data_IF_436895017900
#
_entry.id   IF_436895017900
#
_cell.length_a   1.000
_cell.length_b   1.000
_cell.length_c   1.000
_cell.angle_alpha   90.00
_cell.angle_beta   90.00
_cell.angle_gamma   90.00
#
_symmetry.space_group_name_H-M   'P 1'
#
loop_
_entity.id
_entity.type
_entity.pdbx_description
1 polymer ?
#
# COMPACT_ATOMS: atom_id res chain seq x y z
N UNK A 1 10.27 -5.22 28.46
CA UNK A 1 9.55 -6.07 28.30
C UNK A 1 10.51 -6.97 26.73
N UNK A 2 10.96 -7.68 26.23
CA UNK A 2 12.27 -7.88 25.32
C UNK A 2 11.67 -8.27 24.12
N UNK A 3 12.25 -7.91 22.95
CA UNK A 3 11.97 -7.87 21.54
C UNK A 3 11.02 -9.01 20.87
N UNK A 4 11.74 -9.89 21.93
CA UNK A 4 10.89 -11.64 21.48
C UNK A 4 9.62 -12.07 22.21
N UNK A 5 9.35 -11.27 23.06
CA UNK A 5 7.73 -10.85 23.64
C UNK A 5 6.92 -10.23 22.48
N UNK A 6 7.36 -9.56 21.76
CA UNK A 6 6.63 -8.42 20.87
C UNK A 6 6.08 -9.26 19.22
N UNK A 7 7.39 -9.93 18.86
CA UNK A 7 8.03 -10.86 18.27
C UNK A 7 6.27 -12.30 18.32
N UNK A 8 6.57 -12.97 19.05
CA UNK A 8 5.52 -14.10 19.32
C UNK A 8 4.20 -13.37 19.63
N UNK A 9 3.89 -12.27 20.13
CA UNK A 9 2.52 -11.57 20.55
C UNK A 9 2.36 -11.36 18.86
N UNK A 10 2.68 -10.59 17.56
CA UNK A 10 2.53 -11.00 16.39
C UNK A 10 2.09 -12.05 15.72
N UNK A 11 3.21 -12.99 15.80
CA UNK A 11 2.72 -14.34 15.32
C UNK A 11 1.68 -14.83 15.76
N UNK A 12 1.22 -14.76 17.32
CA UNK A 12 -0.09 -15.44 17.56
C UNK A 12 -1.46 -14.43 16.72
N UNK A 13 -1.10 -12.96 16.59
CA UNK A 13 -2.37 -12.57 16.02
C UNK A 13 -2.34 -12.51 14.97
N UNK A 14 -1.65 -13.44 13.88
CA UNK A 14 -1.44 -13.27 12.47
C UNK A 14 -1.88 -14.59 12.06
N UNK A 15 -1.94 -15.72 13.53
CA UNK A 15 -2.52 -17.23 13.21
C UNK A 15 -4.41 -16.88 13.59
N UNK A 16 -4.42 -15.70 14.25
CA UNK A 16 -5.84 -15.45 14.77
C UNK A 16 -6.92 -14.92 13.75
N UNK A 17 -5.84 -13.92 12.47
CA UNK A 17 -6.58 -13.58 11.93
C UNK A 17 -6.98 -14.07 10.50
N UNK A 18 -5.61 -15.45 10.13
CA UNK A 18 -5.54 -16.17 9.00
C UNK A 18 -7.01 -17.22 9.54
N UNK A 19 -6.80 -17.90 10.78
CA UNK A 19 -8.16 -18.57 10.84
C UNK A 19 -9.38 -18.19 10.78
N UNK A 20 -9.64 -16.79 11.25
CA UNK A 20 -10.62 -16.17 11.29
C UNK A 20 -10.75 -15.94 9.38
N UNK A 21 -10.30 -15.65 9.01
CA UNK A 21 -10.47 -15.43 7.34
C UNK A 21 -10.95 -16.85 6.94
N UNK A 22 -10.52 -17.87 7.34
CA UNK A 22 -11.30 -19.51 6.94
C UNK A 22 -12.36 -19.82 7.27
N UNK A 23 -12.91 -19.31 8.36
CA UNK A 23 -13.86 -19.73 9.13
C UNK A 23 -15.26 -18.48 8.71
N UNK A 24 -14.99 -17.20 7.97
CA UNK A 24 -15.55 -16.76 7.25
C UNK A 24 -15.83 -17.06 5.33
N UNK A 25 -15.11 -17.80 5.19
CA UNK A 25 -15.19 -18.41 4.27
C UNK A 25 -15.86 -19.67 3.76
N UNK A 26 -15.83 -19.95 5.20
CA UNK A 26 -17.21 -21.76 5.29
C UNK A 26 -18.13 -20.81 5.38
N UNK A 27 -18.36 -19.94 6.08
CA UNK A 27 -19.74 -19.67 6.47
C UNK A 27 -20.66 -18.42 5.10
N UNK A 28 -19.82 -18.44 4.08
CA UNK A 28 -20.39 -17.60 3.00
C UNK A 28 -20.72 -18.61 1.99
N UNK A 29 -20.04 -19.83 2.00
CA UNK A 29 -20.70 -21.02 0.93
C UNK A 29 -22.13 -21.61 1.41
N UNK A 30 -22.77 -21.53 2.71
CA UNK A 30 -23.61 -21.79 3.23
C UNK A 30 -24.85 -21.03 3.12
N UNK A 31 -24.95 -19.49 2.50
CA UNK A 31 -26.23 -18.63 2.61
C UNK A 31 -26.33 -18.86 1.38
N UNK A 32 -26.11 -18.96 0.33
CA UNK A 32 -26.53 -18.90 -1.04
C UNK A 32 -27.14 -19.96 -1.81
N UNK A 33 -28.14 -20.02 -0.81
CA UNK A 33 -29.51 -20.70 -1.69
C UNK A 33 -30.63 -20.82 -0.45
N UNK A 34 -31.34 -19.41 -1.20
CA UNK A 34 -32.92 -19.35 -0.59
C UNK A 34 -33.21 -17.68 -0.93
N UNK A 35 -33.96 -17.52 -2.12
CA UNK A 35 -35.46 -17.08 -1.98
C UNK A 35 -35.69 -15.48 -2.36
N UNK A 36 -36.55 -15.24 -3.50
CA UNK A 36 -37.13 -14.00 -4.05
C UNK A 36 -37.74 -13.57 -2.93
N UNK A 37 -38.55 -12.07 -3.31
CA UNK A 37 -38.97 -11.10 -4.05
C UNK A 37 -39.73 -10.00 -3.69
N UNK A 38 -39.88 -9.34 -4.45
CA UNK A 38 -40.71 -7.95 -4.96
C UNK A 38 -41.25 -7.32 -3.96
N UNK A 39 -41.28 -6.18 -4.04
CA UNK A 39 -42.45 -4.63 -4.10
C UNK A 39 -41.36 -3.84 -3.68
N UNK A 40 -41.28 -2.35 -3.92
CA UNK A 40 -42.24 -1.26 -4.68
C UNK A 40 -42.80 -0.37 -4.22
N UNK A 41 -42.45 0.82 -4.14
CA UNK A 41 -43.61 1.66 -4.09
C UNK A 41 -42.57 3.25 -4.40
N UNK A 42 -43.54 3.77 -5.58
CA UNK A 42 -42.93 5.42 -6.55
C UNK A 42 -43.53 6.79 -5.62
N UNK A 43 -43.05 8.03 -6.04
CA UNK A 43 -43.75 9.16 -6.50
C UNK A 43 -43.65 10.07 -5.31
N UNK A 44 -42.88 11.37 -5.67
CA UNK A 44 -43.01 12.15 -6.81
C UNK A 44 -43.00 13.63 -5.83
N UNK A 45 -42.13 14.65 -6.44
CA UNK A 45 -42.13 15.56 -7.01
C UNK A 45 -42.50 17.22 -5.72
N UNK A 46 -42.28 18.11 -5.58
CA UNK A 46 -41.93 19.60 -6.74
C UNK A 46 -41.06 20.90 -6.21
N UNK A 47 -40.42 21.59 -7.17
CA UNK A 47 -39.91 22.53 -6.80
C UNK A 47 -40.64 23.79 -6.23
N UNK A 48 -39.77 24.64 -5.56
CA UNK A 48 -39.40 26.04 -6.89
C UNK A 48 -38.98 27.59 -5.45
N UNK A 49 -37.99 27.88 -6.57
CA UNK A 49 -37.03 29.35 -5.95
C UNK A 49 -38.49 30.16 -6.54
N UNK A 50 -37.72 31.53 -6.47
CA UNK A 50 -36.99 32.79 -5.77
C UNK A 50 -37.02 33.91 -5.30
N UNK A 51 -36.04 34.44 -4.62
CA UNK A 51 -36.40 36.29 -4.71
C UNK A 51 -37.31 36.72 -4.36
N UNK A 52 -36.69 38.33 -4.04
CA UNK A 52 -35.84 39.29 -4.39
C UNK A 52 -35.34 40.10 -3.01
N UNK A 53 -34.20 41.33 -2.81
CA UNK A 53 -34.20 42.78 -1.95
C UNK A 53 -35.52 43.65 -1.71
N UNK A 54 -35.42 44.16 -0.47
CA UNK A 54 -34.71 45.26 -0.25
C UNK A 54 -35.01 45.92 0.81
N UNK A 55 -33.94 46.74 0.94
CA UNK A 55 -33.91 48.60 2.25
C UNK A 55 -34.51 48.58 3.16
N UNK A 56 -33.76 48.95 4.24
CA UNK A 56 -33.94 49.99 5.10
C UNK A 56 -34.24 51.36 5.09
N UNK A 57 -34.55 52.23 5.47
CA UNK A 57 -33.79 53.04 6.81
C UNK A 57 -34.87 53.10 7.81
N UNK A 58 -33.89 53.42 9.27
CA UNK A 58 -33.64 54.38 10.23
C UNK A 58 -35.29 55.31 10.88
N UNK A 59 -35.33 54.97 12.19
CA UNK A 59 -35.19 56.03 13.16
C UNK A 59 -35.01 55.69 15.11
N UNK A 60 -34.66 56.94 15.35
CA UNK A 60 -34.32 56.80 16.93
C UNK A 60 -35.25 56.48 17.69
N UNK A 61 -34.35 56.20 18.84
CA UNK A 61 -34.70 56.77 20.14
C UNK A 61 -33.81 56.56 21.24
N UNK A 62 -33.10 57.17 22.13
CA UNK A 62 -32.42 57.36 23.44
C UNK A 62 -33.33 56.55 24.31
N UNK A 63 -32.66 55.54 25.94
CA UNK A 63 -32.36 56.20 26.92
C UNK A 63 -31.69 55.04 27.88
N UNK A 64 -30.73 55.59 28.75
CA UNK A 64 -30.20 54.99 29.32
C UNK A 64 -30.94 54.16 30.40
N UNK A 65 -30.87 53.28 31.06
CA UNK A 65 -31.05 52.59 31.96
C UNK A 65 -29.95 51.44 32.94
N UNK A 66 -29.10 52.18 33.42
CA UNK A 66 -27.91 51.37 34.57
C UNK A 66 -29.04 49.99 35.13
N UNK A 67 -28.45 48.66 34.96
CA UNK A 67 -28.42 48.22 35.81
C UNK A 67 -27.62 47.43 35.86
N UNK A 68 -26.64 47.21 37.49
CA UNK A 68 -25.64 46.40 37.97
C UNK A 68 -25.67 45.27 37.01
N UNK A 69 -24.92 44.76 36.41
CA UNK A 69 -24.54 43.15 36.03
C UNK A 69 -23.06 42.82 36.74
N UNK A 70 -23.68 42.14 37.62
CA UNK A 70 -22.38 41.36 38.51
C UNK A 70 -21.89 40.15 37.68
N UNK A 71 -20.46 41.25 37.13
CA UNK A 71 -19.33 39.96 36.44
C UNK A 71 -19.22 39.16 37.07
N UNK A 72 -19.71 38.27 36.92
CA UNK A 72 -18.94 36.59 37.58
C UNK A 72 -18.28 36.50 36.54
N UNK A 73 -16.68 37.15 37.39
CA UNK A 73 -15.58 36.60 37.17
C UNK A 73 -15.10 34.94 36.73
N UNK A 74 -15.56 34.69 35.09
CA UNK A 74 -15.01 33.16 34.70
C UNK A 74 -13.70 32.91 35.51
N UNK A 75 -13.17 32.45 36.09
CA UNK A 75 -12.47 32.07 36.93
C UNK A 75 -11.63 30.36 36.00
N UNK A 76 -10.98 30.66 34.96
CA UNK A 76 -10.08 30.43 34.12
C UNK A 76 -9.14 29.05 34.75
N UNK A 77 -9.30 28.01 34.92
CA UNK A 77 -8.29 26.92 35.95
C UNK A 77 -7.22 27.35 35.18
N UNK A 78 -6.68 27.83 35.71
CA UNK A 78 -4.82 27.94 35.31
C UNK A 78 -3.85 26.70 34.71
N UNK A 79 -4.08 26.02 33.77
CA UNK A 79 -3.43 24.87 33.61
C UNK A 79 -2.08 24.60 34.07
N UNK A 80 -2.05 23.51 35.07
CA UNK A 80 -0.32 23.71 35.13
C UNK A 80 0.85 24.07 34.30
N UNK A 81 1.59 24.02 34.96
CA UNK A 81 2.78 24.26 33.53
C UNK A 81 3.32 22.72 33.28
N UNK A 82 3.38 21.89 33.85
CA UNK A 82 3.62 20.29 33.59
C UNK A 82 2.79 20.13 32.36
N UNK A 83 1.09 20.37 32.34
CA UNK A 83 0.23 20.06 31.74
C UNK A 83 0.56 21.00 30.02
N UNK A 84 0.53 22.42 30.56
CA UNK A 84 1.49 23.06 29.63
C UNK A 84 3.03 22.44 28.58
N UNK A 85 3.15 21.51 28.93
CA UNK A 85 4.66 20.90 28.59
C UNK A 85 4.08 19.31 28.22
N UNK A 86 3.19 18.72 28.39
CA UNK A 86 2.70 17.60 27.99
C UNK A 86 1.82 17.40 26.89
N UNK A 87 0.98 18.55 26.72
CA UNK A 87 -0.11 19.00 25.52
C UNK A 87 0.74 18.73 24.09
N UNK A 88 2.10 19.61 24.03
CA UNK A 88 2.85 19.44 22.71
C UNK A 88 3.72 18.57 22.60
N UNK A 89 3.91 17.66 23.25
CA UNK A 89 4.82 16.52 23.19
C UNK A 89 3.59 15.50 22.80
N UNK A 90 2.61 15.96 23.04
CA UNK A 90 1.51 14.20 22.86
C UNK A 90 1.07 14.53 21.37
N UNK A 91 1.13 15.94 21.48
CA UNK A 91 0.75 16.48 19.48
C UNK A 91 1.48 15.83 18.24
N UNK A 92 3.19 15.73 19.06
CA UNK A 92 3.95 15.31 18.33
C UNK A 92 4.29 14.32 18.01
N UNK A 93 4.20 13.71 19.24
CA UNK A 93 4.12 11.82 19.31
C UNK A 93 2.81 11.55 18.56
N UNK A 94 2.17 12.26 18.51
CA UNK A 94 0.65 11.58 17.76
C UNK A 94 0.50 11.80 15.89
N UNK A 95 1.59 12.98 15.91
CA UNK A 95 1.82 13.67 14.58
C UNK A 95 3.35 11.93 14.22
N UNK A 96 4.28 11.66 14.81
CA UNK A 96 5.33 10.78 14.25
C UNK A 96 4.16 9.31 14.19
N UNK A 97 3.43 9.23 14.79
CA UNK A 97 2.67 7.99 14.58
C UNK A 97 2.01 7.65 13.40
N UNK A 98 0.79 8.59 13.52
CA UNK A 98 0.21 8.67 12.36
C UNK A 98 1.28 9.04 10.95
N UNK A 99 2.16 9.78 10.97
CA UNK A 99 3.26 9.67 10.06
C UNK A 99 4.18 8.51 9.43
N UNK A 100 3.70 7.90 10.63
CA UNK A 100 5.48 6.77 10.11
C UNK A 100 4.53 5.50 9.75
N UNK A 101 3.14 5.43 9.77
CA UNK A 101 2.00 4.61 9.49
C UNK A 101 1.65 4.08 7.96
N UNK A 102 2.32 5.06 6.93
CA UNK A 102 2.79 4.71 5.29
C UNK A 102 4.22 3.87 5.70
N UNK A 103 5.28 4.14 5.87
CA UNK A 103 6.36 3.43 5.72
C UNK A 103 6.16 2.28 6.35
N UNK A 104 6.00 2.10 7.95
CA UNK A 104 5.74 1.00 8.25
C UNK A 104 4.56 -0.35 7.47
N UNK A 105 3.67 0.37 7.51
CA UNK A 105 2.48 -0.27 6.24
C UNK A 105 3.11 -0.94 5.06
N UNK A 106 3.97 -0.06 4.66
CA UNK A 106 4.71 -0.73 3.03
C UNK A 106 5.84 -1.63 3.57
N UNK A 107 6.74 -1.23 3.91
CA UNK A 107 7.45 -2.45 4.77
C UNK A 107 6.63 -3.66 5.14
N UNK A 108 6.09 -3.54 5.86
CA UNK A 108 5.06 -4.96 6.27
C UNK A 108 4.03 -5.51 4.83
N UNK A 109 3.59 -4.95 4.25
CA UNK A 109 3.26 -5.09 3.07
C UNK A 109 3.98 -5.93 1.78
N UNK A 110 5.34 -5.41 1.79
CA UNK A 110 6.38 -5.88 1.06
C UNK A 110 7.12 -7.40 1.46
N UNK A 111 7.33 -7.39 2.97
CA UNK A 111 7.51 -8.20 3.49
C UNK A 111 6.13 -9.74 3.58
N UNK A 112 5.40 -9.25 3.50
CA UNK A 112 3.90 -10.48 3.53
C UNK A 112 3.83 -10.67 1.68
N UNK A 113 4.43 -10.01 1.04
CA UNK A 113 3.86 -10.26 -0.40
C UNK A 113 5.20 -11.03 -0.91
N UNK A 114 6.22 -11.11 0.05
CA UNK A 114 7.75 -11.73 -0.33
C UNK A 114 7.20 -13.16 0.43
N UNK A 115 6.70 -13.10 1.58
CA UNK A 115 6.41 -15.02 2.77
C UNK A 115 5.43 -15.12 1.45
N UNK A 116 4.52 -14.86 0.71
CA UNK A 116 3.57 -15.25 -0.11
C UNK A 116 4.08 -16.06 -1.07
N UNK A 117 4.65 -15.33 -1.46
CA UNK A 117 5.81 -15.82 -2.99
C UNK A 117 6.80 -16.83 -2.40
N UNK A 118 7.18 -16.70 -1.42
CA UNK A 118 8.14 -18.32 -0.66
C UNK A 118 7.58 -19.23 -0.67
N UNK A 119 6.11 -19.12 0.19
CA UNK A 119 5.57 -20.27 0.75
C UNK A 119 4.93 -20.63 -0.83
N UNK A 120 4.70 -20.02 -1.52
CA UNK A 120 4.06 -20.45 -3.37
C UNK A 120 5.60 -21.11 -3.80
N UNK A 121 6.59 -20.83 -3.65
CA UNK A 121 8.24 -21.19 -4.26
C UNK A 121 8.01 -22.56 -3.47
N UNK A 122 7.85 -22.82 -2.23
CA UNK A 122 8.03 -24.15 -1.67
C UNK A 122 7.23 -24.63 -1.94
N UNK A 123 5.81 -24.11 -2.13
CA UNK A 123 4.53 -25.54 -2.44
C UNK A 123 4.98 -26.18 -3.77
N UNK A 124 5.40 -25.15 -5.00
CA UNK A 124 5.50 -25.60 -6.17
C UNK A 124 7.00 -26.71 -5.96
N UNK A 125 8.06 -26.42 -5.28
CA UNK A 125 8.95 -27.35 -5.27
C UNK A 125 8.84 -28.67 -4.84
N UNK A 126 7.65 -28.85 -3.37
CA UNK A 126 7.40 -29.82 -2.73
C UNK A 126 6.52 -30.90 -3.95
N UNK A 127 5.98 -30.33 -5.01
CA UNK A 127 4.93 -30.81 -5.69
C UNK A 127 5.99 -32.16 -6.95
N UNK A 128 5.15 -33.49 -7.19
CA UNK A 128 5.36 -34.03 -7.74
C UNK A 128 5.60 -33.71 -9.26
N UNK A 129 7.68 -33.54 -9.72
CA UNK A 129 7.46 -32.69 -11.17
C UNK A 129 6.17 -33.07 -12.26
N UNK A 130 5.87 -33.99 -12.51
CA UNK A 130 4.91 -34.61 -13.96
C UNK A 130 3.71 -33.97 -13.17
N UNK A 131 3.55 -33.91 -12.15
CA UNK A 131 2.31 -32.62 -11.89
C UNK A 131 2.43 -31.14 -12.36
N UNK A 132 3.55 -30.77 -11.73
CA UNK A 132 4.17 -29.00 -12.19
C UNK A 132 4.28 -29.06 -13.86
N UNK A 133 4.91 -30.32 -14.29
CA UNK A 133 4.73 -30.00 -16.25
C UNK A 133 3.47 -30.38 -16.64
N UNK A 134 2.74 -31.45 -15.62
CA UNK A 134 1.10 -31.32 -16.59
C UNK A 134 0.46 -29.80 -16.71
N UNK A 135 0.55 -29.36 -15.39
CA UNK A 135 -0.08 -27.53 -15.47
C UNK A 135 1.06 -26.67 -16.11
N UNK A 136 2.04 -26.79 -16.22
CA UNK A 136 3.12 -26.31 -17.29
C UNK A 136 2.09 -26.36 -18.97
N UNK A 137 1.97 -27.76 -19.08
CA UNK A 137 1.44 -28.81 -20.56
C UNK A 137 0.46 -27.80 -20.95
N UNK A 138 -0.34 -28.50 -19.59
CA UNK A 138 -2.27 -27.35 -19.86
C UNK A 138 -1.70 -25.76 -20.41
N UNK A 139 -1.43 -25.44 -19.06
CA UNK A 139 -0.95 -23.71 -20.10
C UNK A 139 -0.15 -23.29 -21.48
N UNK A 140 0.76 -24.19 -21.46
CA UNK A 140 0.92 -24.25 -23.23
C UNK A 140 0.24 -24.34 -24.53
N UNK A 141 -1.03 -25.24 -23.60
CA UNK A 141 -1.69 -25.77 -24.92
C UNK A 141 -3.02 -24.74 -24.60
N UNK A 142 -2.91 -24.13 -23.74
CA UNK A 142 -4.16 -22.69 -23.63
C UNK A 142 -3.62 -21.54 -24.25
N UNK A 143 -2.28 -21.77 -24.26
CA UNK A 143 -1.73 -20.40 -25.25
C UNK A 143 -1.73 -20.68 -26.86
N UNK A 144 -1.31 -22.39 -26.86
CA UNK A 144 -1.45 -22.49 -28.39
C UNK A 144 -3.30 -22.49 -28.92
N UNK A 145 -3.97 -22.31 -28.33
CA UNK A 145 -5.60 -22.13 -29.04
C UNK A 145 -5.75 -20.81 -29.23
N UNK A 146 -5.22 -19.80 -28.72
CA UNK A 146 -5.68 -18.65 -28.53
C UNK A 146 -5.13 -18.08 -29.83
N UNK A 147 -5.60 -17.20 -30.19
CA UNK A 147 -5.67 -16.93 -32.04
C UNK A 147 -5.15 -15.25 -32.12
N UNK A 148 -5.98 -14.79 -31.12
CA UNK A 148 -6.31 -13.61 -30.94
C UNK A 148 -5.40 -12.74 -29.68
N UNK A 149 -4.71 -11.47 -30.07
CA UNK A 149 -4.05 -11.00 -28.73
C UNK A 149 -5.44 -9.98 -28.07
N UNK A 150 -4.88 -9.01 -27.39
CA UNK A 150 -5.72 -8.35 -26.67
C UNK A 150 -6.05 -7.12 -27.70
N UNK A 151 -7.38 -6.86 -27.73
CA UNK A 151 -8.39 -5.78 -28.47
C UNK A 151 -8.78 -4.48 -27.94
N UNK A 152 -8.32 -4.55 -26.32
CA UNK A 152 -8.41 -3.27 -25.25
C UNK A 152 -7.16 -3.18 -24.56
N UNK A 153 -7.27 -1.94 -23.38
CA UNK A 153 -6.60 -1.57 -22.66
C UNK A 153 -6.93 -2.56 -21.59
N UNK A 154 -5.82 -2.92 -20.83
CA UNK A 154 -5.99 -4.15 -19.19
C UNK A 154 -6.62 -3.01 -17.86
N UNK A 155 -6.73 -1.73 -17.96
CA UNK A 155 -7.27 -0.69 -16.91
C UNK A 155 -8.68 -0.34 -17.24
N UNK A 156 -9.33 -0.73 -18.38
CA UNK A 156 -11.02 -0.50 -18.46
C UNK A 156 -11.34 1.30 -18.16
N UNK A 157 -11.99 1.28 -19.36
CA UNK A 157 -12.77 2.67 -19.11
C UNK A 157 -14.09 2.39 -18.74
N UNK A 158 -15.16 3.03 -18.45
CA UNK A 158 -16.55 2.99 -18.16
C UNK A 158 -17.30 2.89 -19.53
N UNK A 159 -17.97 1.66 -19.21
CA UNK A 159 -18.78 0.76 -20.11
C UNK A 159 -18.25 -0.29 -20.71
N UNK A 160 -17.37 -0.51 -20.26
CA UNK A 160 -16.59 -2.14 -20.53
C UNK A 160 -17.28 -2.78 -20.60
N UNK A 161 -18.23 -4.05 -20.66
CA UNK A 161 -18.64 -5.18 -20.73
C UNK A 161 -17.86 -6.73 -19.62
N UNK A 162 -18.26 -6.73 -18.75
CA UNK A 162 -17.88 -7.52 -17.56
C UNK A 162 -17.08 -9.03 -18.64
N UNK A 163 -15.90 -9.01 -18.75
CA UNK A 163 -15.20 -10.12 -19.54
C UNK A 163 -15.27 -11.33 -18.57
N UNK A 164 -15.92 -11.13 -17.14
CA UNK A 164 -15.23 -11.94 -16.36
C UNK A 164 -16.48 -13.53 -16.57
N UNK A 165 -17.48 -13.08 -16.86
CA UNK A 165 -18.58 -13.87 -16.93
C UNK A 165 -18.38 -14.70 -18.14
N UNK A 166 -17.00 -14.61 -18.88
CA UNK A 166 -17.36 -15.07 -20.64
C UNK A 166 -16.79 -16.61 -20.47
N UNK A 167 -17.13 -17.85 -20.63
CA UNK A 167 -16.24 -19.05 -21.29
C UNK A 167 -14.85 -19.11 -21.09
N UNK A 168 -14.41 -17.85 -22.25
CA UNK A 168 -13.12 -17.53 -22.20
C UNK A 168 -12.59 -17.22 -21.18
N UNK A 169 -12.75 -16.01 -20.57
CA UNK A 169 -12.52 -15.93 -18.70
C UNK A 169 -12.35 -17.00 -18.05
N UNK A 170 -13.38 -17.82 -17.90
CA UNK A 170 -13.43 -19.19 -16.96
C UNK A 170 -12.38 -19.94 -17.11
N UNK A 171 -12.44 -19.98 -19.00
CA UNK A 171 -11.42 -21.52 -18.93
C UNK A 171 -9.82 -20.52 -18.70
N UNK A 172 -9.61 -19.42 -18.29
CA UNK A 172 -8.00 -18.62 -18.71
C UNK A 172 -8.11 -19.12 -16.86
N UNK A 173 -9.06 -18.45 -15.57
CA UNK A 173 -9.36 -18.77 -14.40
C UNK A 173 -8.57 -20.31 -13.80
N UNK A 174 -9.05 -21.61 -14.64
CA UNK A 174 -8.99 -22.91 -14.48
C UNK A 174 -7.16 -23.49 -15.27
N UNK A 175 -6.50 -22.52 -15.77
CA UNK A 175 -5.27 -22.43 -15.95
C UNK A 175 -4.13 -22.38 -15.09
N UNK A 176 -3.56 -23.18 -14.79
CA UNK A 176 -2.29 -22.41 -14.16
C UNK A 176 -3.00 -22.54 -12.53
N UNK A 177 -4.68 -23.09 -12.00
CA UNK A 177 -4.79 -23.07 -11.02
C UNK A 177 -4.59 -23.90 -9.77
N UNK A 178 -4.08 -23.02 -8.79
CA UNK A 178 -3.78 -23.45 -7.29
C UNK A 178 -4.11 -23.31 -6.17
N UNK A 179 -4.33 -23.48 -4.86
CA UNK A 179 -4.91 -23.00 -4.03
C UNK A 179 -5.04 -22.13 -3.19
N UNK A 180 -3.44 -21.51 -3.69
CA UNK A 180 -3.26 -19.81 -3.33
C UNK A 180 -3.69 -19.13 -4.42
N UNK A 181 -4.26 -19.71 -5.50
CA UNK A 181 -4.90 -18.50 -6.70
C UNK A 181 -3.50 -17.82 -7.10
N UNK A 182 -2.67 -18.32 -6.92
CA UNK A 182 -0.86 -18.18 -7.56
C UNK A 182 -0.59 -18.80 -8.63
N UNK A 183 -0.41 -17.70 -10.11
CA UNK A 183 -0.29 -18.38 -11.07
C UNK A 183 1.32 -18.38 -11.54
N UNK A 184 2.51 -17.69 -10.38
CA UNK A 184 3.58 -17.51 -11.01
C UNK A 184 3.87 -16.72 -9.86
N UNK A 185 5.27 -16.36 -9.99
CA UNK A 185 5.98 -15.06 -9.36
C UNK A 185 6.83 -14.19 -10.54
N UNK A 186 6.60 -12.73 -10.46
CA UNK A 186 7.85 -12.28 -10.96
C UNK A 186 8.81 -11.51 -9.89
N UNK A 187 10.11 -11.90 -10.40
CA UNK A 187 11.53 -11.37 -9.40
C UNK A 187 11.69 -10.20 -10.46
N UNK A 188 12.26 -8.93 -9.67
CA UNK A 188 13.45 -8.38 -10.30
C UNK A 188 14.40 -7.74 -9.57
N UNK A 189 15.31 -8.48 -8.92
CA UNK A 189 16.46 -8.52 -8.21
C UNK A 189 17.41 -6.90 -7.98
N UNK A 190 17.38 -6.56 -9.05
CA UNK A 190 17.68 -5.58 -9.27
C UNK A 190 17.03 -3.80 -8.08
N UNK A 191 15.90 -4.29 -8.35
CA UNK A 191 15.14 -3.47 -7.60
C UNK A 191 14.31 -3.73 -6.60
N UNK A 192 14.84 -5.32 -6.34
CA UNK A 192 14.21 -5.79 -4.90
C UNK A 192 12.60 -6.22 -4.87
N UNK A 193 12.01 -6.25 -6.68
CA UNK A 193 11.45 -6.94 -6.19
C UNK A 193 10.53 -8.45 -6.37
N UNK A 194 10.02 -9.01 -5.35
CA UNK A 194 9.35 -10.36 -5.55
C UNK A 194 7.60 -10.34 -5.36
N UNK A 195 7.23 -10.45 -6.48
CA UNK A 195 5.58 -10.45 -5.86
C UNK A 195 5.02 -11.73 -6.87
N UNK A 196 3.82 -12.07 -6.04
CA UNK A 196 2.80 -13.26 -6.34
C UNK A 196 2.20 -12.01 -7.70
N UNK A 197 1.83 -13.64 -8.71
CA UNK A 197 1.59 -13.12 -10.11
C UNK A 197 -0.23 -13.68 -9.59
N UNK A 198 -1.07 -13.39 -10.11
CA UNK A 198 -2.36 -13.79 -9.76
C UNK A 198 -3.35 -13.82 -11.40
N UNK A 199 -4.43 -13.91 -11.42
CA UNK A 199 -4.96 -14.24 -12.70
C UNK A 199 -5.63 -12.93 -12.94
N UNK A 200 -5.67 -11.72 -13.70
CA UNK A 200 -6.36 -10.78 -14.08
C UNK A 200 -6.34 -9.37 -13.70
N UNK A 201 -6.42 -8.42 -13.99
CA UNK A 201 -6.33 -6.97 -13.34
C UNK A 201 -7.27 -6.47 -12.48
N UNK A 202 -7.72 -7.13 -11.71
CA UNK A 202 -9.18 -6.48 -11.32
C UNK A 202 -8.49 -5.51 -10.06
N UNK A 203 -9.12 -4.69 -9.47
CA UNK A 203 -8.48 -3.67 -8.45
C UNK A 203 -8.42 -4.79 -7.41
N UNK A 204 -8.96 -5.83 -6.32
CA UNK A 204 -8.55 -6.31 -5.44
C UNK A 204 -7.77 -7.44 -5.97
N UNK A 205 -7.35 -7.98 -7.23
CA UNK A 205 -6.09 -8.39 -7.77
C UNK A 205 -4.59 -7.84 -7.70
N UNK A 206 -4.88 -6.13 -8.15
CA UNK A 206 -3.79 -5.63 -8.17
C UNK A 206 -3.01 -5.16 -6.77
N UNK A 207 -4.16 -5.06 -6.04
CA UNK A 207 -4.29 -4.77 -4.11
C UNK A 207 -3.29 -5.27 -3.37
N UNK A 208 -3.30 -6.88 -4.05
CA UNK A 208 -2.31 -8.17 -3.42
C UNK A 208 -1.38 -8.47 -3.66
N UNK A 209 -1.11 -7.62 -5.11
CA UNK A 209 0.52 -8.49 -6.29
C UNK A 209 0.22 -7.75 -7.09
N UNK A 210 0.96 -8.85 -8.17
CA UNK A 210 0.58 -8.54 -9.61
C UNK A 210 -0.50 -9.45 -9.95
N UNK A 211 -0.87 -8.69 -11.53
CA UNK A 211 -2.09 -9.20 -12.38
C UNK A 211 -1.52 -9.91 -13.51
N UNK A 212 -1.84 -11.26 -14.63
CA UNK A 212 -1.18 -11.30 -15.51
C UNK A 212 -2.46 -10.68 -16.34
N UNK A 213 -2.59 -10.45 -17.47
CA UNK A 213 -2.80 -9.23 -18.28
C UNK A 213 -3.82 -10.55 -18.81
N UNK A 214 -5.13 -10.43 -18.81
CA UNK A 214 -6.13 -11.62 -19.47
C UNK A 214 -6.33 -10.92 -20.70
N UNK A 215 -5.95 -11.71 -22.14
CA UNK A 215 -5.77 -11.45 -23.67
C UNK A 215 -4.03 -11.72 -24.04
N UNK A 216 -3.01 -11.75 -23.19
CA UNK A 216 -1.84 -12.14 -23.37
C UNK A 216 -1.56 -13.99 -23.00
N UNK A 217 -0.78 -14.52 -23.35
CA UNK A 217 -0.32 -15.65 -23.47
C UNK A 217 0.60 -15.91 -21.77
N UNK A 218 -0.28 -17.31 -21.17
CA UNK A 218 0.49 -17.30 -19.51
C UNK A 218 1.85 -17.21 -19.36
N UNK A 219 2.20 -16.87 -18.97
CA UNK A 219 3.87 -16.44 -18.68
C UNK A 219 4.48 -18.16 -18.25
N UNK A 220 4.55 -18.91 -19.33
CA UNK A 220 5.14 -20.33 -19.31
C UNK A 220 5.94 -20.35 -20.89
N UNK A 221 6.41 -18.69 -20.75
CA UNK A 221 7.13 -19.12 -22.68
C UNK A 221 6.84 -19.24 -23.70
N UNK A 222 7.64 -19.54 -24.59
CA UNK A 222 7.48 -20.22 -25.60
C UNK A 222 7.85 -19.19 -26.99
N UNK A 223 8.14 -19.68 -28.01
CA UNK A 223 7.93 -19.02 -29.63
C UNK A 223 6.98 -18.60 -29.72
N UNK A 224 6.47 -17.25 -30.46
CA UNK A 224 5.91 -16.61 -30.91
C UNK A 224 4.76 -16.44 -29.50
N UNK A 225 5.51 -15.82 -27.98
CA UNK A 225 4.62 -16.20 -27.00
C UNK A 225 5.28 -14.19 -26.44
N UNK A 226 4.06 -13.70 -25.91
CA UNK A 226 3.99 -12.18 -25.61
C UNK A 226 3.12 -12.01 -24.58
N UNK A 227 3.60 -12.79 -22.65
CA UNK A 227 3.00 -12.66 -21.77
C UNK A 227 3.06 -11.05 -21.15
N UNK A 228 2.43 -10.38 -20.16
CA UNK A 228 2.52 -9.42 -19.64
C UNK A 228 2.02 -9.15 -18.12
N UNK A 229 2.63 -8.54 -17.73
CA UNK A 229 2.37 -8.84 -15.57
C UNK A 229 2.47 -7.27 -15.73
N UNK A 230 1.22 -7.04 -14.56
CA UNK A 230 0.69 -5.48 -14.71
C UNK A 230 1.14 -5.50 -12.82
N UNK A 231 1.19 -4.22 -12.27
CA UNK A 231 1.24 -4.15 -10.70
C UNK A 231 1.02 -2.34 -10.85
N UNK A 232 0.63 -1.97 -9.66
CA UNK A 232 0.63 -0.77 -9.28
C UNK A 232 1.91 -0.13 -8.89
N UNK A 233 1.72 1.40 -9.11
CA UNK A 233 3.34 2.06 -8.96
C UNK A 233 2.41 3.26 -8.60
N UNK A 234 2.98 3.68 -7.18
CA UNK A 234 2.32 4.60 -6.12
C UNK A 234 1.29 4.19 -5.17
N UNK A 235 1.00 3.18 -4.53
CA UNK A 235 0.53 2.79 -3.86
C UNK A 235 0.62 3.31 -2.28
N UNK A 236 -0.04 4.00 -1.70
CA UNK A 236 0.55 4.22 -0.22
C UNK A 236 1.09 3.55 1.06
N UNK A 237 0.29 2.31 0.56
CA UNK A 237 1.46 0.49 1.63
C UNK A 237 1.91 -0.35 0.60
N UNK A 238 1.89 -0.36 -0.16
CA UNK A 238 3.03 -1.14 -0.94
C UNK A 238 3.81 -0.39 -2.25
N UNK A 239 4.91 -1.35 -2.32
CA UNK A 239 6.06 -0.71 -3.51
C UNK A 239 5.87 -1.55 -4.50
N UNK A 240 5.08 -2.55 -4.91
CA UNK A 240 5.07 -2.93 -5.77
C UNK A 240 6.00 -2.78 -7.33
N UNK A 241 5.61 -1.92 -7.97
CA UNK A 241 6.59 -1.79 -9.46
C UNK A 241 6.71 0.02 -9.24
N UNK A 242 7.00 0.45 -7.89
CA UNK A 242 7.21 1.89 -8.44
C UNK A 242 8.45 2.26 -8.83
N UNK A 243 9.18 1.39 -8.53
CA UNK A 243 10.57 1.29 -8.73
C UNK A 243 11.15 1.04 -10.21
N UNK A 244 9.95 0.35 -11.23
CA UNK A 244 10.20 0.13 -12.44
C UNK A 244 10.54 1.10 -13.49
N UNK A 245 11.19 2.33 -13.01
CA UNK A 245 11.48 3.13 -13.56
C UNK A 245 12.74 2.72 -13.79
N UNK A 246 13.91 2.41 -12.83
CA UNK A 246 15.04 2.53 -12.54
C UNK A 246 15.65 1.05 -13.64
N UNK A 247 14.87 0.28 -14.13
CA UNK A 247 14.89 -0.85 -14.98
C UNK A 247 15.69 0.04 -16.87
N UNK A 248 17.02 -0.51 -17.09
CA UNK A 248 17.33 -0.07 -18.00
C UNK A 248 17.30 -1.29 -19.31
N UNK A 249 17.59 -0.98 -20.12
CA UNK A 249 18.26 -1.94 -21.35
C UNK A 249 19.55 -3.05 -20.70
N UNK A 250 19.64 -4.17 -20.88
CA UNK A 250 20.27 -5.03 -20.27
C UNK A 250 20.00 -5.36 -18.99
N UNK A 251 19.14 -5.24 -18.69
CA UNK A 251 18.87 -5.55 -16.79
C UNK A 251 17.88 -6.88 -17.18
N UNK A 252 17.69 -7.87 -16.11
CA UNK A 252 17.47 -9.09 -15.95
C UNK A 252 15.74 -9.13 -15.02
N UNK A 253 15.02 -9.78 -15.64
CA UNK A 253 13.70 -9.88 -14.71
C UNK A 253 13.55 -11.13 -15.28
N UNK A 254 12.98 -12.26 -13.97
CA UNK A 254 12.42 -13.47 -14.18
C UNK A 254 10.99 -13.59 -13.57
N UNK A 255 10.65 -14.55 -14.45
CA UNK A 255 8.98 -15.52 -13.80
C UNK A 255 9.10 -16.82 -13.51
N UNK A 256 8.74 -16.36 -12.17
CA UNK A 256 8.77 -18.10 -11.85
C UNK A 256 7.53 -19.11 -11.41
N UNK A 257 7.22 -20.05 -12.57
CA UNK A 257 5.88 -21.00 -12.64
C UNK A 257 6.06 -22.16 -12.51
N UNK A 258 5.42 -23.24 -11.20
CA UNK A 258 5.33 -24.40 -11.21
C UNK A 258 6.83 -24.64 -10.97
N UNK A 259 7.87 -24.14 -10.33
CA UNK A 259 9.39 -24.28 -10.23
C UNK A 259 10.25 -24.42 -11.25
N UNK A 260 9.87 -23.67 -12.55
CA UNK A 260 10.22 -23.19 -13.76
C UNK A 260 10.47 -21.48 -13.84
N UNK A 261 11.76 -21.85 -13.33
CA UNK A 261 12.18 -19.92 -13.52
C UNK A 261 12.97 -19.84 -15.02
N UNK A 262 12.64 -18.80 -15.70
CA UNK A 262 11.98 -17.80 -16.85
C UNK A 262 12.93 -16.88 -16.85
N UNK A 263 14.07 -16.64 -17.53
CA UNK A 263 14.44 -15.43 -17.57
C UNK A 263 14.10 -14.57 -18.66
N UNK A 264 14.40 -13.48 -18.48
CA UNK A 264 14.00 -12.06 -19.10
C UNK A 264 15.38 -10.88 -19.43
N UNK A 265 15.60 -10.48 -20.69
CA UNK A 265 17.26 -9.46 -20.86
C UNK A 265 15.89 -8.36 -21.39
N UNK A 266 15.92 -7.10 -20.69
CA UNK A 266 15.47 -5.63 -21.03
C UNK A 266 15.73 -5.32 -22.47
N UNK A 267 14.76 -5.03 -23.54
CA UNK A 267 15.37 -4.19 -24.45
C UNK A 267 14.85 -3.42 -24.66
N UNK A 268 13.48 -3.17 -24.45
CA UNK A 268 12.19 -2.08 -24.99
C UNK A 268 11.93 -1.46 -23.81
N UNK A 269 11.76 -0.14 -23.91
CA UNK A 269 11.41 0.69 -22.53
C UNK A 269 10.39 1.74 -23.09
N UNK A 270 9.22 1.84 -22.77
CA UNK A 270 7.99 2.82 -23.55
C UNK A 270 7.02 3.06 -22.72
N UNK A 271 6.97 4.71 -23.19
CA UNK A 271 5.73 5.10 -21.71
C UNK A 271 5.04 5.25 -23.18
N UNK A 272 3.71 4.82 -23.16
CA UNK A 272 2.14 4.87 -23.98
C UNK A 272 1.05 5.19 -23.61
N UNK A 273 -0.17 5.53 -24.24
CA UNK A 273 -1.15 6.22 -24.32
C UNK A 273 -2.02 4.76 -23.66
N UNK A 274 -2.80 4.77 -22.61
CA UNK A 274 -3.32 3.78 -21.50
C UNK A 274 -4.07 2.72 -22.77
N UNK A 275 -5.07 3.69 -23.98
CA UNK A 275 -5.39 2.28 -25.15
C UNK A 275 -4.54 1.99 -26.06
N UNK A 276 -3.18 2.19 -26.19
CA UNK A 276 -1.85 1.80 -27.36
C UNK A 276 -1.84 0.53 -26.62
N UNK A 277 -2.25 -0.67 -27.67
CA UNK A 277 -1.57 -2.25 -26.91
C UNK A 277 -1.07 -2.70 -27.81
N UNK A 278 -0.90 -1.96 -28.83
CA UNK A 278 0.30 -2.04 -29.95
C UNK A 278 1.85 -2.93 -29.57
N UNK A 279 2.29 -2.45 -28.78
CA UNK A 279 3.80 -2.89 -28.19
C UNK A 279 3.34 -4.29 -27.36
N UNK A 280 1.73 -4.83 -27.35
CA UNK A 280 1.58 -5.71 -26.03
C UNK A 280 1.31 -6.98 -26.96
N UNK A 281 1.34 -6.83 -28.51
CA UNK A 281 1.14 -7.99 -29.43
C UNK A 281 2.11 -8.91 -29.39
N UNK A 282 2.19 -10.18 -30.01
CA UNK A 282 2.97 -10.63 -30.04
C UNK A 282 3.76 -10.48 -31.14
N UNK A 283 4.95 -10.92 -30.93
CA UNK A 283 6.32 -10.38 -32.16
C UNK A 283 6.74 -11.92 -32.67
N UNK A 284 6.74 -12.01 -33.99
CA UNK A 284 7.05 -13.03 -34.83
C UNK A 284 8.48 -13.98 -34.22
N UNK A 285 8.62 -15.18 -33.83
CA UNK A 285 9.72 -15.58 -33.39
C UNK A 285 10.02 -15.50 -32.08
N UNK A 286 9.51 -14.49 -31.68
CA UNK A 286 10.47 -14.17 -30.21
C UNK A 286 9.37 -14.94 -28.80
N UNK A 287 10.00 -14.89 -28.17
CA UNK A 287 9.37 -15.54 -26.55
C UNK A 287 9.59 -13.54 -25.85
N UNK A 288 8.77 -13.64 -25.37
CA UNK A 288 8.22 -11.70 -24.66
C UNK A 288 8.14 -11.91 -23.55
N UNK A 289 7.95 -10.98 -22.31
CA UNK A 289 7.39 -10.83 -21.41
C UNK A 289 7.40 -9.02 -21.15
N UNK A 290 6.63 -8.73 -21.14
CA UNK A 290 6.21 -7.30 -20.39
C UNK A 290 5.90 -6.50 -19.11
N UNK A 291 6.38 -5.74 -18.26
CA UNK A 291 5.91 -5.59 -17.27
C UNK A 291 5.72 -4.20 -17.14
N UNK A 292 4.34 -3.97 -16.52
CA UNK A 292 3.61 -2.88 -16.92
C UNK A 292 3.08 -2.55 -15.74
N UNK A 293 3.44 -1.05 -15.47
CA UNK A 293 2.55 -0.37 -14.62
C UNK A 293 2.11 1.34 -15.09
N UNK A 294 1.55 1.93 -14.20
CA UNK A 294 1.04 3.22 -14.72
C UNK A 294 2.41 4.24 -14.40
N UNK A 295 2.34 5.21 -15.39
CA UNK A 295 3.28 6.72 -15.11
C UNK A 295 2.83 8.05 -15.61
N UNK A 296 3.18 8.82 -15.26
CA UNK A 296 3.96 9.41 -14.16
C UNK A 296 3.48 9.22 -12.78
N UNK A 297 4.94 8.61 -11.73
CA UNK A 297 4.33 8.64 -10.06
C UNK A 297 3.49 9.58 -9.79
N UNK A 298 2.48 9.06 -9.23
CA UNK A 298 0.93 9.77 -8.83
C UNK A 298 0.15 10.57 -9.73
N UNK A 299 0.06 10.57 -10.86
CA UNK A 299 0.10 10.64 -12.05
C UNK A 299 -0.76 10.42 -12.92
N UNK A 300 -0.21 8.81 -13.04
CA UNK A 300 -0.70 7.56 -13.72
C UNK A 300 -1.71 7.65 -15.11
N UNK A 301 -1.16 8.84 -16.06
CA UNK A 301 -1.90 9.09 -17.08
C UNK A 301 -1.29 8.45 -18.54
N UNK A 302 -0.31 7.97 -18.03
CA UNK A 302 0.02 6.92 -19.17
C UNK A 302 0.75 5.51 -19.06
N UNK A 303 0.96 4.53 -19.32
CA UNK A 303 1.35 3.18 -19.28
C UNK A 303 3.00 3.33 -19.28
N UNK A 304 3.75 2.49 -18.64
CA UNK A 304 5.05 2.25 -18.35
C UNK A 304 5.34 1.01 -19.17
N UNK A 305 6.14 0.50 -19.77
CA UNK A 305 5.97 -0.62 -20.54
C UNK A 305 7.54 -1.18 -20.82
N UNK A 306 7.81 -2.26 -19.91
CA UNK A 306 9.23 -3.07 -19.73
C UNK A 306 9.11 -3.89 -20.40
N UNK A 307 9.92 -4.20 -21.60
CA UNK A 307 9.93 -5.56 -22.58
C UNK A 307 10.97 -6.26 -22.22
N UNK A 308 11.37 -7.44 -22.31
CA UNK A 308 12.13 -8.36 -22.12
C UNK A 308 11.70 -9.52 -23.25
N UNK A 309 13.23 -10.12 -23.75
CA UNK A 309 13.37 -11.04 -24.55
C UNK A 309 13.62 -12.68 -23.69
N UNK A 310 13.45 -13.58 -24.10
CA UNK A 310 13.46 -14.71 -23.09
C UNK A 310 14.96 -15.06 -23.48
N UNK A 311 15.97 -15.35 -22.37
CA UNK A 311 17.76 -15.65 -22.48
C UNK A 311 17.87 -17.29 -21.87
N UNK A 312 18.28 -17.97 -22.83
CA UNK A 312 18.19 -19.82 -22.17
C UNK A 312 20.09 -19.45 -21.81
N UNK A 313 20.13 -20.79 -20.88
CA UNK A 313 19.30 -21.62 -20.57
C UNK A 313 18.37 -21.05 -19.66
N UNK A 314 17.20 -22.48 -19.51
CA UNK A 314 16.61 -22.15 -18.30
C UNK A 314 16.44 -23.63 -17.74
N UNK A 315 16.17 -23.95 -16.36
CA UNK A 315 15.74 -23.02 -15.29
C UNK A 315 17.55 -22.38 -15.25
N UNK A 316 17.58 -20.80 -14.26
CA UNK A 316 18.17 -20.06 -14.22
C UNK A 316 18.08 -19.58 -12.42
N UNK A 317 18.68 -19.70 -11.51
CA UNK A 317 18.55 -20.03 -10.04
C UNK A 317 18.35 -17.98 -10.16
N UNK A 318 17.49 -17.80 -10.16
CA UNK A 318 17.64 -16.38 -9.81
C UNK A 318 18.35 -15.70 -8.28
N UNK A 319 19.08 -14.20 -8.60
CA UNK A 319 19.85 -13.47 -7.47
C UNK A 319 19.11 -13.36 -6.47
N UNK A 320 19.64 -13.74 -5.42
CA UNK A 320 19.03 -12.79 -3.91
C UNK A 320 18.43 -11.33 -4.16
N UNK A 321 17.08 -11.47 -3.47
CA UNK A 321 16.84 -9.82 -3.86
C UNK A 321 16.88 -9.22 -2.32
N UNK A 322 17.09 -7.65 -2.59
CA UNK A 322 17.21 -6.97 -1.51
C UNK A 322 15.62 -6.27 -1.25
N UNK A 323 15.85 -5.64 0.54
CA UNK A 323 14.50 -5.16 0.80
C UNK A 323 14.16 -3.61 -0.55
N UNK A 324 12.69 -3.26 -0.65
CA UNK A 324 12.91 -2.31 -1.62
C UNK A 324 12.75 -0.91 -0.36
N UNK A 325 13.91 -0.16 -0.56
CA UNK A 325 13.73 0.96 -0.40
C UNK A 325 13.76 1.88 -1.07
N UNK A 326 12.42 2.71 -1.55
CA UNK A 326 12.28 4.27 -2.29
C UNK A 326 13.26 5.29 -1.67
N UNK A 327 13.51 6.23 -2.07
CA UNK A 327 13.89 7.60 -1.76
C UNK A 327 13.30 8.54 -0.83
N UNK A 328 11.59 7.73 -1.16
CA UNK A 328 10.61 9.26 -0.01
C UNK A 328 10.63 8.66 1.42
N UNK A 329 10.89 6.96 1.61
CA UNK A 329 11.44 6.45 2.79
C UNK A 329 12.56 7.19 3.53
N UNK A 330 13.89 7.20 2.59
CA UNK A 330 14.83 7.47 3.77
C UNK A 330 14.56 9.34 4.09
N UNK A 331 13.93 9.78 3.33
CA UNK A 331 13.65 11.26 3.69
C UNK A 331 12.54 11.38 4.39
N UNK A 332 11.89 10.30 4.75
CA UNK A 332 10.50 10.20 5.83
C UNK A 332 11.46 10.03 7.26
N UNK A 333 12.14 8.83 7.21
CA UNK A 333 13.02 8.52 8.27
C UNK A 333 13.95 9.97 8.95
N UNK A 334 14.51 10.61 7.80
CA UNK A 334 15.50 11.46 8.03
C UNK A 334 14.68 12.60 8.91
N UNK A 335 13.58 13.27 8.25
CA UNK A 335 12.61 14.07 9.05
C UNK A 335 12.10 13.58 10.29
N UNK A 336 11.56 12.43 10.57
CA UNK A 336 11.64 11.38 12.09
C UNK A 336 12.43 11.63 12.72
N UNK A 337 13.86 11.48 12.62
CA UNK A 337 14.68 11.79 13.28
C UNK A 337 15.40 13.21 13.52
N UNK A 338 14.98 14.13 12.61
CA UNK A 338 15.13 15.74 12.90
C UNK A 338 13.86 15.94 14.20
N UNK A 339 12.97 15.64 14.09
CA UNK A 339 11.84 15.64 14.97
C UNK A 339 12.21 15.18 15.86
N UNK A 340 12.68 13.89 16.00
CA UNK A 340 12.44 13.39 17.37
C UNK A 340 14.03 14.13 18.45
N UNK A 341 14.87 14.90 17.36
CA UNK A 341 16.00 15.57 18.02
C UNK A 341 15.36 16.93 18.90
N UNK A 342 14.86 17.51 17.65
CA UNK A 342 14.12 18.49 18.49
C UNK A 342 12.93 18.63 19.48
N UNK A 343 12.03 17.51 19.76
CA UNK A 343 11.84 17.08 20.77
C UNK A 343 12.72 16.59 22.11
N UNK A 344 13.41 16.12 21.95
CA UNK A 344 14.91 15.52 22.57
C UNK A 344 14.94 17.49 23.45
N UNK A 345 15.95 18.05 22.20
CA UNK A 345 15.87 19.32 23.03
C UNK A 345 15.58 20.06 23.40
N UNK A 346 13.87 20.08 23.64
CA UNK A 346 12.24 21.08 24.14
C UNK A 346 12.89 20.41 25.42
N UNK A 347 12.70 19.06 25.63
CA UNK A 347 13.09 18.31 26.80
C UNK A 347 13.62 18.74 27.79
N UNK A 348 14.97 18.49 26.93
CA UNK A 348 16.33 19.29 27.76
C UNK A 348 16.62 20.63 28.21
N UNK A 349 15.50 21.55 27.52
CA UNK A 349 15.71 22.86 28.08
C UNK A 349 14.59 22.87 28.93
N UNK A 350 13.25 22.36 28.82
CA UNK A 350 12.68 22.19 30.22
C UNK A 350 13.08 21.62 31.54
N UNK A 351 14.10 20.50 31.27
CA UNK A 351 14.13 19.64 32.53
C UNK A 351 15.51 20.62 32.84
N UNK A 352 16.00 21.65 32.18
CA UNK A 352 17.41 22.46 32.42
C UNK A 352 16.68 23.67 33.32
N UNK A 353 15.07 24.15 32.54
CA UNK A 353 14.90 25.58 33.50
C UNK A 353 14.39 25.20 34.90
N UNK A 354 13.88 23.32 34.73
CA UNK A 354 13.66 22.97 35.91
C UNK A 354 14.53 22.93 37.39
N UNK A 355 15.87 22.30 37.06
CA UNK A 355 16.82 22.40 37.14
C UNK A 355 17.47 23.59 38.09
N UNK A 356 17.21 24.18 37.26
CA UNK A 356 17.41 25.83 37.70
C UNK A 356 16.99 26.12 39.09
N UNK A 357 15.50 26.00 38.63
CA UNK A 357 14.44 26.57 39.48
C UNK A 357 14.66 25.96 41.23
N UNK A 358 14.99 25.08 40.80
CA UNK A 358 15.31 23.76 42.16
C UNK A 358 16.69 24.74 42.97
N UNK A 359 17.76 25.13 42.14
CA UNK A 359 18.78 25.67 42.47
C UNK A 359 18.78 26.54 43.20
N UNK A 360 17.76 27.73 42.90
CA UNK A 360 17.36 28.91 43.23
C UNK A 360 16.97 28.95 44.20
N UNK A 361 15.97 27.90 44.68
CA UNK A 361 15.04 27.68 45.73
C UNK A 361 15.93 27.13 46.81
N UNK A 362 16.93 26.15 46.33
CA UNK A 362 17.78 25.91 47.24
C UNK A 362 18.76 26.48 48.05
N UNK A 363 19.24 27.40 47.51
CA UNK A 363 19.75 28.53 47.60
C UNK A 363 19.39 29.53 48.49
N UNK A 364 18.02 30.30 48.49
CA UNK A 364 17.39 30.83 49.38
C UNK A 364 17.22 30.09 50.85
N UNK A 365 16.61 28.49 50.95
CA UNK A 365 16.66 28.24 52.00
C UNK A 365 17.81 28.04 52.86
N UNK A 366 19.37 28.07 52.31
CA UNK A 366 20.03 27.93 52.80
C UNK A 366 20.55 29.66 52.92
N UNK A 367 19.96 30.52 52.19
CA UNK A 367 20.74 32.08 53.00
C UNK A 367 19.37 32.08 54.29
N UNK A 368 18.04 32.23 54.49
CA UNK A 368 17.25 32.38 55.12
C UNK A 368 18.14 31.64 56.45
N UNK A 369 18.51 30.05 56.23
CA UNK A 369 19.09 29.43 57.71
C UNK A 369 20.26 30.03 57.90
N UNK A 370 21.29 30.74 57.50
CA UNK A 370 22.00 31.24 57.95
C UNK A 370 21.83 32.55 58.33
N UNK A 371 20.78 33.17 58.21
CA UNK A 371 20.13 34.31 58.19
C UNK A 371 19.61 34.07 60.18
N UNK A 372 18.98 33.28 60.58
CA UNK A 372 18.70 32.71 61.30
C UNK A 372 19.60 32.65 62.41
N UNK A 373 20.66 31.86 62.40
CA UNK A 373 21.81 31.71 63.56
C UNK A 373 22.74 32.91 63.88
N UNK A 374 22.60 34.16 62.96
CA UNK A 374 23.25 35.43 63.77
C UNK A 374 22.42 36.13 64.45
N UNK A 375 21.23 35.96 64.48
CA UNK A 375 20.61 36.62 65.38
C UNK A 375 19.69 35.84 66.62
N UNK A 376 20.65 34.64 66.78
CA UNK A 376 20.06 33.78 68.28
C UNK A 376 21.89 33.58 69.25
N UNK A 377 23.23 34.85 68.34
CA UNK A 377 23.76 34.73 69.08
C UNK A 377 24.24 36.18 69.60
N UNK A 378 23.31 36.96 69.94
CA UNK A 378 23.47 38.22 70.79
C UNK A 378 22.63 38.57 71.37
#
# INVERSE_FOLDING_TARGET
MKLADVSNWCHSLSERAVAKLFKNKAKRTSSVAGTSSVAGASDLLEEKSPATEEQTPRFNSSKNINQNTLKTKKITKKKSTLMRILEPIALVLAGILCFSYPVCSTLWNNHVSKEISTAYDKYNHDQAGDVRRAHIRAAKRYNATRKDMLTRDPYGGDGQEDITNTPGYKRYLKALEEPMGIIGIVKIPKIGVKLPIYHGTKEDTLARGAGHLYGTDLPVGGKNRHTVITAHTGLANATMFDSLTELKKGDYFYLDVQGETLRYKVFRINVVDPHDISLLQREKGRDLATLLTCTPYGVNSHRLLVTGYRVLPDPVAAPEDHVQWPLWMTLFVIAMIFSAAILAMMIAVVAGKKRRKWDIRGKHILWVGRGEIKLRAK
#
